data_IF_351220455470
#
_entry.id   IF_351220455470
#
_cell.length_a   1.000
_cell.length_b   1.000
_cell.length_c   1.000
_cell.angle_alpha   90.00
_cell.angle_beta   90.00
_cell.angle_gamma   90.00
#
_symmetry.space_group_name_H-M   'P 1'
#
loop_
_entity.id
_entity.type
_entity.pdbx_description
1 polymer ?
#
# COMPACT_ATOMS: atom_id res chain seq x y z
N UNK A 1 17.43 -11.15 -24.78
CA UNK A 1 16.10 -10.43 -24.93
C UNK A 1 14.84 -11.20 -23.89
N UNK A 2 14.63 -11.07 -22.79
CA UNK A 2 13.61 -11.90 -21.70
C UNK A 2 12.17 -11.39 -22.93
N UNK A 3 11.52 -12.28 -22.58
CA UNK A 3 10.29 -12.26 -23.23
C UNK A 3 9.96 -11.34 -22.32
N UNK A 4 8.61 -10.86 -23.14
CA UNK A 4 7.11 -9.81 -21.93
C UNK A 4 6.79 -11.23 -21.46
N UNK A 5 6.11 -11.12 -20.19
CA UNK A 5 5.33 -11.03 -19.33
C UNK A 5 3.84 -11.40 -20.00
N UNK A 6 3.18 -12.92 -19.91
CA UNK A 6 1.78 -13.23 -20.34
C UNK A 6 0.77 -11.94 -19.34
N UNK A 7 1.46 -11.98 -17.92
CA UNK A 7 0.37 -11.05 -17.34
C UNK A 7 1.69 -9.77 -17.36
N UNK A 8 0.77 -8.35 -17.05
CA UNK A 8 1.54 -7.43 -16.86
C UNK A 8 0.92 -6.46 -16.07
N UNK A 9 1.27 -5.68 -15.00
CA UNK A 9 0.86 -4.56 -14.20
C UNK A 9 1.36 -3.57 -15.07
N UNK A 10 0.29 -2.88 -15.77
CA UNK A 10 0.74 -1.22 -15.54
C UNK A 10 0.68 -0.31 -14.59
N UNK A 11 1.91 -0.01 -14.67
CA UNK A 11 1.37 1.20 -13.63
C UNK A 11 1.98 2.88 -14.08
N UNK A 12 0.77 3.28 -13.95
CA UNK A 12 1.02 4.99 -14.51
C UNK A 12 1.11 5.92 -13.85
N UNK A 13 2.45 6.32 -13.89
CA UNK A 13 3.78 7.35 -12.92
C UNK A 13 2.90 8.84 -13.30
N UNK A 14 2.79 9.14 -14.13
CA UNK A 14 1.79 10.35 -13.76
C UNK A 14 0.94 10.35 -13.49
N UNK A 15 -0.37 9.17 -13.21
CA UNK A 15 -1.54 9.45 -12.25
C UNK A 15 -1.06 9.25 -10.98
N UNK A 16 0.17 9.07 -10.71
CA UNK A 16 1.04 8.28 -9.60
C UNK A 16 1.20 10.20 -8.86
N UNK A 17 2.31 10.87 -9.61
CA UNK A 17 2.66 11.77 -9.65
C UNK A 17 1.56 12.69 -9.18
N UNK A 18 0.13 12.80 -10.02
CA UNK A 18 -1.13 13.39 -9.87
C UNK A 18 -1.93 13.40 -8.34
N UNK A 19 -1.89 12.08 -8.48
CA UNK A 19 -2.59 11.80 -6.97
C UNK A 19 -1.54 12.50 -5.66
N UNK A 20 0.04 12.17 -5.86
CA UNK A 20 0.21 12.69 -4.69
C UNK A 20 0.02 13.93 -4.81
N UNK A 21 0.44 15.05 -5.62
CA UNK A 21 0.17 16.01 -5.89
C UNK A 21 -1.28 16.52 -5.38
N UNK A 22 -2.12 16.16 -5.75
CA UNK A 22 -3.19 16.33 -4.99
C UNK A 22 -3.59 16.41 -3.41
N UNK A 23 -2.87 15.18 -2.53
CA UNK A 23 -2.74 14.65 -1.87
C UNK A 23 -2.08 16.27 -0.87
N UNK A 24 -0.68 16.35 -1.24
CA UNK A 24 -0.08 17.23 -1.00
C UNK A 24 -0.55 18.80 -0.49
N UNK A 25 -1.21 18.98 -1.56
CA UNK A 25 -2.16 20.77 -1.71
C UNK A 25 -3.40 20.67 -0.67
N UNK A 26 -3.78 19.17 -0.72
CA UNK A 26 -4.65 18.79 0.49
C UNK A 26 -4.73 18.70 1.84
N UNK A 27 -2.78 18.48 2.17
CA UNK A 27 -2.65 18.64 3.55
C UNK A 27 -1.62 19.50 4.13
N UNK A 28 -1.78 20.57 3.14
CA UNK A 28 -0.56 21.54 2.97
C UNK A 28 -0.97 22.62 4.47
N UNK A 29 -0.25 23.31 5.08
CA UNK A 29 1.22 23.01 5.11
C UNK A 29 2.15 21.72 5.40
N UNK A 30 1.07 20.37 5.95
CA UNK A 30 1.47 19.83 6.57
C UNK A 30 2.44 18.93 5.39
N UNK A 31 3.61 18.13 5.91
CA UNK A 31 4.71 17.25 5.14
C UNK A 31 3.69 16.12 4.35
N UNK A 32 4.53 15.43 3.35
CA UNK A 32 3.86 13.85 3.44
C UNK A 32 4.85 13.11 2.91
N UNK A 33 5.06 11.83 3.85
CA UNK A 33 5.82 10.70 4.25
C UNK A 33 5.18 9.92 2.83
N UNK A 34 5.63 9.63 2.37
CA UNK A 34 5.08 8.37 1.17
C UNK A 34 5.58 7.27 1.62
N UNK A 35 4.39 6.08 1.72
CA UNK A 35 4.28 4.76 2.43
C UNK A 35 4.64 3.49 1.20
N UNK A 36 6.13 3.22 1.08
CA UNK A 36 6.89 2.73 -0.08
C UNK A 36 6.60 1.13 0.62
N UNK A 37 5.84 0.31 1.99
CA UNK A 37 6.59 -0.39 2.14
C UNK A 37 5.72 -1.75 1.14
N UNK A 38 6.40 -2.97 1.04
CA UNK A 38 6.26 -4.43 0.71
C UNK A 38 5.76 -3.67 -1.01
N UNK A 39 7.37 -3.64 -1.01
CA UNK A 39 7.61 -2.95 -2.74
C UNK A 39 6.84 -2.38 -3.31
N UNK A 40 6.20 -0.95 -2.60
CA UNK A 40 5.40 0.31 -3.05
C UNK A 40 4.27 -0.93 -3.13
N UNK A 41 3.58 -1.16 -2.26
CA UNK A 41 2.69 -2.43 -2.25
C UNK A 41 2.39 -3.09 -3.32
N UNK A 42 3.85 -3.61 -3.74
CA UNK A 42 3.84 -4.30 -4.91
C UNK A 42 3.83 -4.02 -7.03
N UNK A 43 3.79 -3.14 -6.38
CA UNK A 43 4.05 -1.64 -8.07
C UNK A 43 5.21 -1.59 -8.22
N UNK A 44 6.27 -2.03 -7.61
CA UNK A 44 7.80 -1.54 -7.36
C UNK A 44 8.33 -0.71 -6.96
N UNK A 45 9.42 -0.63 -6.01
CA UNK A 45 9.62 0.29 -4.97
C UNK A 45 10.61 1.54 -5.73
N UNK A 46 11.15 1.28 -6.34
CA UNK A 46 12.31 2.64 -7.28
C UNK A 46 11.57 3.56 -8.04
N UNK A 47 10.71 2.88 -9.41
CA UNK A 47 10.20 3.99 -9.88
C UNK A 47 9.07 4.88 -9.10
N UNK A 48 8.22 4.29 -8.48
CA UNK A 48 7.39 4.58 -7.63
C UNK A 48 7.88 5.63 -6.65
N UNK A 49 9.17 5.17 -5.55
CA UNK A 49 10.11 6.36 -5.02
C UNK A 49 10.33 7.58 -5.74
N UNK A 50 10.85 7.05 -7.25
CA UNK A 50 11.66 8.23 -7.82
C UNK A 50 10.70 9.30 -8.46
N UNK A 51 9.58 8.66 -8.80
CA UNK A 51 8.11 9.67 -8.77
C UNK A 51 7.34 10.31 -7.82
N UNK A 52 7.42 10.01 -6.88
CA UNK A 52 6.80 10.92 -5.72
C UNK A 52 7.86 11.35 -5.07
N UNK A 53 9.26 11.13 -4.96
CA UNK A 53 10.46 12.15 -4.40
C UNK A 53 10.22 13.31 -5.35
N UNK A 54 10.13 13.30 -6.71
CA UNK A 54 10.02 14.23 -7.84
C UNK A 54 8.67 14.92 -7.70
N UNK A 55 7.74 14.03 -7.18
CA UNK A 55 6.68 15.21 -6.56
C UNK A 55 6.61 15.44 -5.30
N UNK A 56 7.63 15.73 -4.74
CA UNK A 56 8.29 16.67 -3.07
C UNK A 56 7.53 15.73 -2.17
N UNK A 57 7.79 14.28 -2.26
CA UNK A 57 7.69 13.53 -0.45
C UNK A 57 8.95 14.08 0.16
N UNK A 58 8.40 14.41 1.69
CA UNK A 58 9.54 15.05 2.46
C UNK A 58 10.06 13.42 2.73
N UNK A 59 9.87 12.45 2.98
CA UNK A 59 10.65 11.31 3.49
C UNK A 59 9.76 10.20 3.04
N UNK A 60 10.69 8.94 2.92
CA UNK A 60 10.02 7.51 2.80
C UNK A 60 9.66 6.79 4.37
N UNK A 61 8.38 6.34 4.20
CA UNK A 61 7.90 4.83 5.41
C UNK A 61 8.02 3.64 4.39
N UNK A 62 8.52 2.72 5.31
CA UNK A 62 8.81 1.36 5.16
C UNK A 62 8.47 0.31 6.46
N UNK A 63 8.50 -0.93 6.06
CA UNK A 63 8.50 -1.86 7.56
C UNK A 63 9.56 -2.36 7.97
N UNK A 64 10.95 -2.65 7.15
CA UNK A 64 11.57 -3.25 7.69
C UNK A 64 13.15 -2.77 6.91
N UNK A 65 14.12 -3.45 7.61
CA UNK A 65 15.26 -2.66 7.16
C UNK A 65 15.80 -3.20 5.58
N UNK A 66 15.69 -4.37 5.01
CA UNK A 66 16.23 -4.64 3.55
C UNK A 66 15.38 -3.49 2.25
N UNK A 67 13.88 -2.87 3.22
CA UNK A 67 13.29 -1.75 2.27
C UNK A 67 14.06 -0.69 2.44
N UNK A 68 14.40 -0.54 3.87
CA UNK A 68 14.76 0.68 4.03
C UNK A 68 16.20 0.83 3.38
N UNK A 69 16.79 0.22 3.18
CA UNK A 69 18.30 0.33 2.80
C UNK A 69 17.99 0.16 1.20
N UNK A 70 17.67 -0.84 0.55
CA UNK A 70 16.77 -0.13 -1.31
C UNK A 70 16.52 1.25 -1.34
N UNK A 71 16.08 2.14 -0.52
CA UNK A 71 15.70 3.36 -0.90
C UNK A 71 16.67 4.04 -0.29
N UNK A 72 17.74 4.19 0.85
CA UNK A 72 18.44 4.99 0.86
C UNK A 72 19.28 5.37 0.47
N UNK A 73 19.41 4.92 -1.26
CA UNK A 73 20.36 5.49 -2.01
C UNK A 73 19.66 6.99 -2.92
N UNK A 74 18.51 6.97 -2.15
CA UNK A 74 17.46 8.16 -3.02
C UNK A 74 17.92 9.60 -2.20
N UNK A 75 18.24 9.61 -1.53
CA UNK A 75 18.86 10.93 -1.02
C UNK A 75 17.64 11.33 -0.17
N UNK A 76 16.55 10.88 0.51
CA UNK A 76 15.33 11.22 1.17
C UNK A 76 15.66 10.46 2.30
N UNK A 77 15.19 11.09 3.76
CA UNK A 77 15.35 10.26 4.93
C UNK A 77 14.32 8.67 4.34
N UNK A 78 14.92 7.64 5.10
CA UNK A 78 13.87 6.60 5.05
C UNK A 78 13.49 6.05 6.44
N UNK A 79 12.34 6.45 6.95
CA UNK A 79 12.00 5.71 8.61
C UNK A 79 11.30 4.64 8.44
N UNK A 80 11.49 3.43 8.98
CA UNK A 80 11.24 2.24 9.81
C UNK A 80 9.91 2.80 10.20
N UNK A 81 8.54 1.95 10.00
CA UNK A 81 7.56 2.37 11.14
C UNK A 81 6.72 1.55 11.35
N UNK A 82 7.58 -0.16 11.76
CA UNK A 82 7.72 -0.68 12.05
C UNK A 82 8.65 -1.15 13.53
N UNK A 83 8.79 -2.26 13.93
CA UNK A 83 10.17 -3.01 14.87
C UNK A 83 11.36 -3.00 14.09
N UNK A 84 12.75 -2.96 14.54
CA UNK A 84 13.72 -3.63 14.65
C UNK A 84 14.22 -4.70 15.36
N UNK A 85 14.30 -5.88 14.20
CA UNK A 85 14.98 -6.80 15.15
C UNK A 85 16.24 -6.72 15.66
N UNK A 86 17.10 -7.31 16.57
CA UNK A 86 18.55 -7.50 16.92
C UNK A 86 19.29 -7.29 16.05
N UNK A 87 19.19 -7.81 15.11
CA UNK A 87 20.48 -8.02 13.77
C UNK A 87 19.91 -6.88 13.02
N UNK A 88 18.92 -6.41 13.05
CA UNK A 88 18.84 -5.26 12.21
C UNK A 88 19.13 -3.82 12.53
N UNK A 89 19.78 -3.68 14.04
CA UNK A 89 19.65 -1.93 14.37
C UNK A 89 21.33 -2.09 13.47
N UNK A 90 22.20 -3.12 13.59
CA UNK A 90 23.13 -2.45 13.08
C UNK A 90 23.43 -1.90 11.67
N UNK A 91 22.63 -2.37 10.30
CA UNK A 91 22.78 -2.23 9.36
C UNK A 91 22.01 -0.64 9.16
N UNK A 92 20.64 -0.83 10.00
CA UNK A 92 19.88 0.59 10.65
C UNK A 92 20.68 1.94 10.90
N UNK A 93 21.74 1.41 11.57
CA UNK A 93 22.51 2.40 11.63
C UNK A 93 24.09 3.07 10.93
N UNK A 94 23.97 2.20 10.14
CA UNK A 94 25.03 2.06 9.10
C UNK A 94 24.47 2.85 7.85
N UNK A 95 23.21 2.67 7.51
CA UNK A 95 22.44 3.31 6.28
C UNK A 95 22.12 4.43 6.75
N UNK A 96 22.02 4.84 7.73
CA UNK A 96 21.26 6.14 8.89
C UNK A 96 19.57 5.72 8.47
N UNK A 97 19.48 5.36 8.40
CA UNK A 97 17.47 4.92 8.65
C UNK A 97 17.27 5.79 9.61
N UNK A 98 16.04 6.56 10.00
CA UNK A 98 15.19 6.69 10.98
C UNK A 98 14.94 5.85 11.90
N UNK A 99 15.20 5.42 12.70
CA UNK A 99 14.85 4.23 13.62
C UNK A 99 13.19 4.53 14.28
N UNK A 100 12.74 3.50 14.76
CA UNK A 100 11.67 3.37 15.64
C UNK A 100 12.17 2.84 16.74
N UNK A 101 11.01 4.08 17.55
CA UNK A 101 12.05 3.67 19.57
C UNK A 101 10.57 3.78 19.60
N UNK A 102 10.24 2.05 20.19
CA UNK A 102 9.40 1.28 20.46
C UNK A 102 8.95 1.61 22.11
N UNK A 103 10.33 1.84 22.89
CA UNK A 103 10.70 1.36 24.12
C UNK A 103 11.88 2.03 24.74
N UNK A 104 12.37 2.32 25.71
CA UNK A 104 13.55 2.96 26.04
C UNK A 104 14.78 1.81 26.15
N UNK A 105 14.52 0.63 26.22
CA UNK A 105 15.22 -0.56 25.75
C UNK A 105 16.27 -0.66 24.28
N UNK A 106 15.12 -0.37 23.47
CA UNK A 106 15.28 -0.60 22.44
C UNK A 106 16.33 1.06 21.75
N UNK A 107 15.57 1.41 22.56
CA UNK A 107 16.46 3.25 22.26
C UNK A 107 17.47 3.50 22.71
N UNK A 108 18.43 2.35 23.64
CA UNK A 108 19.66 2.47 24.60
C UNK A 108 20.52 1.33 23.44
N UNK A 109 19.78 0.41 22.80
CA UNK A 109 20.44 -0.63 21.92
C UNK A 109 20.68 0.00 20.58
N UNK A 110 19.96 0.90 20.13
CA UNK A 110 20.30 1.71 19.08
C UNK A 110 21.24 2.48 19.50
N UNK A 111 21.36 3.59 20.31
CA UNK A 111 21.96 4.71 21.01
C UNK A 111 23.37 4.00 20.89
N UNK A 112 23.75 2.71 21.68
CA UNK A 112 24.73 1.72 21.78
C UNK A 112 25.51 1.07 20.82
N UNK A 113 25.02 1.06 19.89
CA UNK A 113 25.35 0.78 18.51
C UNK A 113 25.80 2.14 17.44
N UNK A 114 24.81 2.86 17.59
CA UNK A 114 25.33 4.26 16.92
C UNK A 114 26.80 4.74 17.66
N UNK A 115 26.80 4.19 18.95
CA UNK A 115 28.38 4.98 19.33
C UNK A 115 29.59 3.74 18.94
N UNK A 116 29.22 2.13 19.19
CA UNK A 116 30.12 1.69 18.57
C UNK A 116 30.65 2.15 17.29
N UNK A 117 29.71 2.57 15.98
CA UNK A 117 30.04 2.60 14.57
C UNK A 117 30.65 4.16 14.46
N UNK A 118 30.56 5.11 15.74
CA UNK A 118 31.03 6.55 15.83
C UNK A 118 30.34 7.04 14.56
N UNK A 119 28.84 7.18 14.77
CA UNK A 119 27.87 7.76 13.79
C UNK A 119 26.90 8.03 14.70
N UNK A 120 25.95 9.26 14.44
CA UNK A 120 25.04 10.11 15.04
C UNK A 120 24.04 8.80 14.19
N UNK A 121 22.32 8.57 15.16
CA UNK A 121 21.81 7.98 14.45
C UNK A 121 20.34 8.72 14.53
N UNK A 122 18.98 8.78 13.95
CA UNK A 122 17.98 9.41 13.85
C UNK A 122 16.76 8.20 14.34
N UNK A 123 16.19 9.02 15.54
CA UNK A 123 15.22 8.04 16.00
C UNK A 123 13.99 8.52 15.69
N UNK A 124 12.85 8.06 15.83
CA UNK A 124 11.05 8.13 15.69
C UNK A 124 10.72 7.95 16.32
N UNK A 125 9.84 8.08 17.74
CA UNK A 125 9.67 7.67 18.98
C UNK A 125 8.01 7.22 18.55
N UNK A 126 7.60 5.89 18.81
CA UNK A 126 6.58 5.38 18.49
C UNK A 126 5.62 4.69 20.01
N UNK A 127 4.26 5.34 19.25
CA UNK A 127 3.47 5.85 20.73
C UNK A 127 1.75 5.22 20.20
N UNK A 128 1.58 4.29 21.64
CA UNK A 128 0.26 3.47 21.28
C UNK A 128 -0.60 4.64 21.70
N UNK A 129 -1.53 5.00 20.71
CA UNK A 129 -2.84 5.72 21.18
C UNK A 129 -4.24 5.02 21.89
N UNK A 130 -3.66 3.44 21.24
CA UNK A 130 -5.19 2.75 21.29
C UNK A 130 -4.87 1.71 19.93
N UNK A 131 -4.12 1.65 19.13
CA UNK A 131 -3.56 0.58 18.62
C UNK A 131 -4.00 -0.89 18.51
N UNK A 132 -3.06 -1.07 20.23
CA UNK A 132 -2.23 -2.21 20.69
C UNK A 132 -1.79 -2.78 19.68
N UNK A 133 -0.64 -2.35 19.14
CA UNK A 133 0.59 -3.42 18.16
C UNK A 133 1.95 -3.00 18.37
N UNK A 134 2.27 -1.69 18.45
CA UNK A 134 3.65 -1.51 19.04
C UNK A 134 3.57 -0.09 19.06
N UNK A 135 4.59 0.51 20.02
CA UNK A 135 4.96 1.76 20.86
C UNK A 135 4.55 1.89 22.10
N UNK A 136 5.51 3.08 23.17
CA UNK A 136 4.77 3.07 24.64
C UNK A 136 3.38 3.18 24.52
N UNK A 137 2.68 3.16 25.37
CA UNK A 137 0.74 3.40 26.16
C UNK A 137 1.40 5.23 26.13
N UNK A 138 0.38 5.71 25.50
CA UNK A 138 0.33 7.19 25.74
C UNK A 138 0.44 7.64 26.65
N UNK A 139 -0.24 6.85 28.01
CA UNK A 139 -0.36 7.44 28.92
C UNK A 139 0.44 7.55 29.92
N UNK A 140 1.44 6.23 29.66
CA UNK A 140 2.99 6.22 30.77
C UNK A 140 3.89 6.42 29.96
N UNK A 141 3.87 7.00 28.29
CA UNK A 141 5.43 6.92 28.01
C UNK A 141 6.20 8.44 27.85
N UNK A 142 5.49 9.53 28.68
CA UNK A 142 6.37 10.86 28.90
C UNK A 142 7.82 10.87 29.11
N UNK A 143 7.46 9.54 30.83
CA UNK A 143 8.90 9.63 31.69
C UNK A 143 10.05 9.03 30.51
N UNK A 144 9.59 7.75 29.66
CA UNK A 144 10.47 6.87 28.93
C UNK A 144 10.81 7.61 27.70
N UNK A 145 10.40 8.34 27.39
CA UNK A 145 10.59 9.47 26.28
C UNK A 145 11.78 10.40 26.47
N UNK A 146 11.45 11.18 27.88
CA UNK A 146 12.09 11.74 28.51
C UNK A 146 14.08 11.26 28.84
N UNK A 147 13.93 10.42 28.97
CA UNK A 147 15.16 9.31 29.02
C UNK A 147 15.67 9.12 28.18
N UNK A 148 15.32 9.27 26.71
CA UNK A 148 15.65 8.74 25.67
C UNK A 148 16.67 9.86 25.04
N UNK A 149 16.28 11.18 25.75
CA UNK A 149 16.86 12.20 25.72
C UNK A 149 18.33 12.36 25.71
N UNK A 150 18.33 12.04 27.13
CA UNK A 150 20.08 11.73 27.23
C UNK A 150 21.02 10.61 26.61
N UNK A 151 20.39 9.74 25.61
CA UNK A 151 21.23 8.72 24.73
C UNK A 151 21.84 9.17 23.99
N UNK A 152 23.55 9.02 24.24
CA UNK A 152 24.52 9.26 23.49
C UNK A 152 24.30 9.10 22.09
N UNK A 153 24.85 9.84 20.86
CA UNK A 153 24.46 9.25 19.72
C UNK A 153 23.40 9.64 19.10
N UNK A 154 22.39 9.57 19.58
CA UNK A 154 20.72 9.73 19.65
C UNK A 154 20.28 10.77 19.36
N UNK A 155 19.45 11.08 18.12
CA UNK A 155 19.00 12.28 17.34
C UNK A 155 17.28 12.20 17.40
N UNK A 156 16.51 12.91 18.52
CA UNK A 156 14.89 12.25 18.41
C UNK A 156 14.25 13.47 17.79
N UNK A 157 14.29 12.82 15.81
CA UNK A 157 13.62 13.40 15.21
C UNK A 157 12.10 13.44 14.77
N UNK A 158 11.59 12.78 15.64
CA UNK A 158 10.24 12.55 15.71
C UNK A 158 9.18 11.92 16.41
N UNK A 159 7.78 12.22 16.51
CA UNK A 159 6.97 11.25 17.78
C UNK A 159 5.91 10.80 16.46
N UNK A 160 5.15 9.71 16.16
CA UNK A 160 3.96 9.11 15.78
C UNK A 160 3.11 8.17 16.52
N UNK A 161 2.09 8.34 16.02
CA UNK A 161 1.12 7.18 16.67
C UNK A 161 0.33 6.68 15.19
N UNK A 162 -0.63 5.90 15.25
CA UNK A 162 -1.41 4.79 14.01
C UNK A 162 -2.82 5.16 14.72
N UNK A 163 -3.86 5.33 14.37
CA UNK A 163 -5.81 5.14 14.40
C UNK A 163 -5.64 3.92 13.90
N UNK A 164 -6.27 3.22 14.64
CA UNK A 164 -6.77 1.64 14.34
C UNK A 164 -8.39 1.63 13.43
N UNK A 165 -8.67 2.63 13.02
CA UNK A 165 -10.36 3.11 13.10
C UNK A 165 -10.78 3.75 12.22
N UNK A 166 -9.51 5.20 11.29
CA UNK A 166 -9.62 5.70 10.82
C UNK A 166 -11.11 6.05 9.25
N UNK A 167 -10.91 4.42 9.34
CA UNK A 167 -11.75 4.60 7.84
C UNK A 167 -13.02 4.32 8.27
N UNK A 168 -13.74 4.61 9.64
CA UNK A 168 -15.26 4.55 9.90
C UNK A 168 -15.14 6.04 10.56
N UNK A 169 -15.61 6.93 9.69
CA UNK A 169 -15.74 8.26 10.32
C UNK A 169 -16.53 8.59 11.07
N UNK A 170 -17.70 8.05 11.87
CA UNK A 170 -18.54 8.28 13.08
C UNK A 170 -18.12 7.74 14.31
N UNK A 171 -16.91 6.75 14.34
CA UNK A 171 -16.45 6.00 15.20
C UNK A 171 -14.86 7.21 16.07
N UNK A 172 -15.92 7.41 17.72
CA UNK A 172 -15.25 8.22 18.44
C UNK A 172 -13.99 7.92 18.76
N UNK A 173 -13.66 6.58 18.35
CA UNK A 173 -12.07 6.03 18.85
C UNK A 173 -11.00 6.49 18.34
N UNK A 174 -11.08 7.11 16.88
CA UNK A 174 -10.06 7.80 16.67
C UNK A 174 -10.25 9.14 16.84
N UNK A 175 -11.33 10.08 17.53
CA UNK A 175 -11.06 10.78 18.59
C UNK A 175 -10.21 10.86 19.45
N UNK A 176 -10.58 9.75 20.32
CA UNK A 176 -9.74 9.19 21.09
C UNK A 176 -8.73 9.17 21.38
N UNK A 177 -7.85 8.70 20.01
CA UNK A 177 -6.48 8.08 19.51
C UNK A 177 -6.22 9.24 19.78
N UNK A 178 -6.30 10.31 19.00
CA UNK A 178 -5.80 11.71 18.80
C UNK A 178 -6.01 12.73 19.89
N UNK A 179 -7.18 12.64 20.85
CA UNK A 179 -6.85 13.40 22.24
C UNK A 179 -5.97 12.70 23.47
N UNK A 180 -5.24 11.49 23.04
CA UNK A 180 -4.67 10.78 24.08
C UNK A 180 -3.08 11.02 23.33
N UNK A 181 -3.23 11.20 22.45
CA UNK A 181 -1.86 11.71 21.50
C UNK A 181 -1.12 12.98 22.03
N UNK A 182 -2.56 13.87 21.69
CA UNK A 182 -2.23 15.52 21.56
C UNK A 182 -1.97 16.00 23.25
N UNK A 183 -2.04 14.71 24.27
CA UNK A 183 -2.45 14.93 25.82
C UNK A 183 -0.83 14.94 25.86
N UNK A 184 0.07 14.00 25.26
CA UNK A 184 1.58 13.38 25.35
C UNK A 184 2.01 14.19 25.32
N UNK A 185 1.54 14.77 23.74
CA UNK A 185 2.48 15.97 23.33
C UNK A 185 2.21 17.52 24.25
N UNK A 186 1.09 17.93 24.62
CA UNK A 186 1.33 18.57 26.21
C UNK A 186 2.16 18.49 26.61
N UNK A 187 2.17 17.49 27.21
CA UNK A 187 2.97 16.93 28.59
C UNK A 187 4.59 17.07 28.76
N UNK A 188 5.09 16.55 27.41
CA UNK A 188 6.51 16.60 26.57
C UNK A 188 6.76 17.99 26.58
N UNK A 189 5.96 18.95 25.68
CA UNK A 189 5.72 20.34 25.43
C UNK A 189 6.32 21.40 26.54
N UNK A 190 5.41 20.82 27.79
CA UNK A 190 5.46 21.67 28.85
C UNK A 190 7.27 20.82 30.01
N UNK A 191 8.13 20.09 29.73
CA UNK A 191 9.12 19.73 29.85
C UNK A 191 10.43 20.08 28.65
N UNK A 192 9.74 21.12 27.89
CA UNK A 192 10.67 21.70 26.77
C UNK A 192 11.35 20.62 26.10
N UNK A 193 10.53 19.26 25.49
CA UNK A 193 10.31 18.81 24.52
C UNK A 193 9.62 18.89 23.53
N UNK A 194 10.04 19.04 22.25
CA UNK A 194 9.55 19.24 21.13
C UNK A 194 10.21 18.46 20.50
N UNK A 195 9.41 18.25 18.82
CA UNK A 195 9.86 17.41 17.63
C UNK A 195 9.57 18.00 16.04
N UNK A 196 10.70 17.94 15.15
CA UNK A 196 10.42 18.19 14.05
C UNK A 196 9.67 17.51 13.23
N UNK A 197 9.27 16.27 13.47
CA UNK A 197 8.37 15.58 12.57
C UNK A 197 7.34 14.98 13.99
N UNK A 198 5.66 15.18 13.82
CA UNK A 198 4.44 14.81 14.55
C UNK A 198 3.62 14.30 13.74
N UNK A 199 3.53 12.82 13.54
CA UNK A 199 2.28 12.00 12.90
C UNK A 199 1.72 11.29 13.25
N UNK A 200 0.32 11.47 12.62
CA UNK A 200 -0.49 10.04 13.12
C UNK A 200 -1.02 9.63 12.12
N UNK A 201 -1.78 10.75 11.38
CA UNK A 201 -2.55 10.28 9.98
C UNK A 201 -1.72 9.57 9.21
N UNK A 202 -2.60 8.32 8.75
CA UNK A 202 -2.46 7.43 7.49
C UNK A 202 -3.40 8.10 6.58
N UNK A 203 -3.73 7.54 5.64
CA UNK A 203 -4.53 7.14 4.47
C UNK A 203 -5.96 7.64 4.44
N UNK A 204 -6.77 6.55 5.09
CA UNK A 204 -8.17 6.72 5.82
C UNK A 204 -7.92 8.48 6.56
N UNK A 205 -7.51 8.66 7.20
CA UNK A 205 -7.38 9.51 8.67
C UNK A 205 -7.19 11.27 7.58
N UNK A 206 -7.05 11.15 6.38
CA UNK A 206 -6.47 11.92 5.51
C UNK A 206 -7.55 12.83 4.79
N UNK A 207 -8.75 11.76 5.08
CA UNK A 207 -10.12 11.85 3.95
C UNK A 207 -11.06 12.34 5.65
N UNK A 208 -11.12 11.32 6.34
CA UNK A 208 -12.45 11.31 7.64
C UNK A 208 -11.89 12.35 8.88
N UNK A 209 -10.66 12.44 8.86
CA UNK A 209 -10.18 13.17 10.08
C UNK A 209 -8.96 14.39 9.90
N UNK A 210 -9.57 15.69 9.35
CA UNK A 210 -8.38 16.65 8.46
C UNK A 210 -8.01 17.37 9.61
N UNK A 211 -8.02 17.33 11.09
CA UNK A 211 -7.56 17.91 12.26
C UNK A 211 -6.22 16.86 12.38
N UNK A 212 -5.71 15.93 11.87
CA UNK A 212 -4.83 15.15 12.37
C UNK A 212 -4.08 15.25 11.27
N UNK A 213 -4.33 16.03 10.44
CA UNK A 213 -3.08 17.20 9.63
C UNK A 213 -2.98 18.22 9.90
N UNK A 214 -3.38 19.06 10.61
CA UNK A 214 -3.35 20.06 11.55
C UNK A 214 -2.60 20.10 12.56
N UNK A 215 -1.59 21.10 13.10
CA UNK A 215 -0.62 21.26 14.60
C UNK A 215 -1.53 20.41 15.65
N UNK A 216 -1.01 20.02 16.77
CA UNK A 216 0.43 19.61 16.72
C UNK A 216 1.36 19.06 15.17
N UNK A 217 0.46 18.25 14.94
CA UNK A 217 0.52 17.47 13.31
C UNK A 217 1.62 18.13 12.38
N UNK A 218 2.96 18.06 12.15
CA UNK A 218 4.32 18.29 10.92
C UNK A 218 4.13 17.68 9.64
N UNK A 219 3.66 16.58 10.17
CA UNK A 219 4.06 15.32 8.88
C UNK A 219 2.69 14.45 8.75
N UNK A 220 2.08 14.06 8.08
CA UNK A 220 1.21 12.64 7.66
C UNK A 220 1.64 11.88 6.44
N UNK A 221 1.42 10.39 6.85
CA UNK A 221 1.74 9.16 5.82
C UNK A 221 0.67 9.27 4.52
N UNK A 222 0.88 9.18 3.68
CA UNK A 222 0.35 8.42 2.54
C UNK A 222 0.82 7.11 2.04
N UNK A 223 -0.16 6.13 1.31
CA UNK A 223 0.04 4.94 1.16
C UNK A 223 -1.07 4.63 -0.17
N UNK A 224 -2.24 4.00 0.63
CA UNK A 224 -2.77 3.48 -0.83
C UNK A 224 -3.78 4.71 -1.55
N UNK A 225 -3.81 5.55 -1.16
CA UNK A 225 -4.46 6.58 -1.55
C UNK A 225 -3.51 7.56 -3.10
N UNK A 226 -2.20 7.34 -2.83
CA UNK A 226 -1.36 7.83 -4.21
C UNK A 226 -1.61 6.97 -4.79
N UNK A 227 -2.23 5.57 -4.93
CA UNK A 227 -2.16 4.39 -5.57
C UNK A 227 -3.79 4.84 -6.07
N UNK A 228 -4.74 5.76 -5.71
CA UNK A 228 -5.91 5.98 -6.40
C UNK A 228 -7.14 4.93 -5.56
N UNK A 229 -6.72 4.68 -4.34
CA UNK A 229 -7.45 3.80 -3.40
C UNK A 229 -7.77 4.09 -2.13
N UNK A 230 -9.14 4.22 -1.73
CA UNK A 230 -9.15 4.10 -0.06
C UNK A 230 -9.93 2.68 0.35
N UNK A 231 -10.05 2.91 1.72
CA UNK A 231 -10.98 1.97 2.17
C UNK A 231 -12.12 2.33 1.81
N UNK A 232 -13.27 1.09 1.50
CA UNK A 232 -14.94 1.58 1.26
C UNK A 232 -15.68 1.79 2.21
N UNK A 233 -15.05 1.85 3.07
CA UNK A 233 -16.03 3.10 4.11
C UNK A 233 -15.51 4.64 4.66
N UNK A 234 -14.42 4.63 3.73
CA UNK A 234 -14.01 5.91 3.72
C UNK A 234 -15.01 6.82 2.41
N UNK A 235 -15.15 7.91 2.65
CA UNK A 235 -15.80 8.53 1.46
C UNK A 235 -14.47 9.86 1.60
N UNK A 236 -14.45 9.59 0.23
CA UNK A 236 -12.91 10.65 -0.68
C UNK A 236 -13.06 11.95 -0.43
N UNK A 237 -12.45 12.79 -0.04
CA UNK A 237 -12.18 13.82 0.30
C UNK A 237 -11.54 14.45 -0.72
N UNK A 238 -11.03 13.84 -1.93
CA UNK A 238 -9.75 14.07 -2.38
C UNK A 238 -10.41 13.68 -3.59
N UNK A 239 -9.93 14.00 -5.09
CA UNK A 239 -10.25 13.24 -6.62
C UNK A 239 -8.80 12.70 -7.02
N UNK A 240 -8.55 11.14 -6.23
CA UNK A 240 -7.65 10.71 -6.87
C UNK A 240 -8.31 9.55 -7.81
N UNK A 241 -7.35 9.06 -8.81
CA UNK A 241 -7.13 8.11 -9.84
C UNK A 241 -6.57 6.86 -9.60
N UNK A 242 -7.07 5.70 -9.76
CA UNK A 242 -6.12 4.56 -9.60
C UNK A 242 -5.30 4.51 -10.87
N UNK A 243 -3.85 3.90 -10.69
CA UNK A 243 -3.04 3.99 -11.22
C UNK A 243 -2.41 2.91 -11.61
N UNK A 244 -3.32 1.75 -11.64
CA UNK A 244 -2.86 0.33 -12.19
C UNK A 244 -3.83 -0.34 -13.25
N UNK A 245 -3.62 -1.36 -14.10
CA UNK A 245 -3.91 -1.91 -14.64
C UNK A 245 -3.15 -3.45 -15.01
N UNK A 246 -4.28 -4.16 -14.63
CA UNK A 246 -3.67 -5.77 -15.08
C UNK A 246 -4.19 -5.95 -16.36
N UNK A 247 -3.54 -6.45 -17.04
CA UNK A 247 -4.10 -7.34 -18.43
C UNK A 247 -3.13 -8.45 -18.61
N UNK A 248 -3.63 -9.21 -19.36
CA UNK A 248 -3.05 -10.88 -20.42
C UNK A 248 -3.25 -10.86 -21.58
N UNK A 249 -3.71 -11.77 -21.95
CA UNK A 249 -3.88 -12.43 -23.56
C UNK A 249 -4.53 -13.67 -23.24
N UNK A 250 -5.82 -13.88 -24.51
CA UNK A 250 -6.27 -14.55 -24.95
C UNK A 250 -5.14 -16.08 -24.81
N UNK A 251 -4.76 -16.92 -24.24
CA UNK A 251 -4.10 -18.36 -24.56
C UNK A 251 -5.09 -19.07 -25.79
N UNK A 252 -6.30 -19.82 -25.71
CA UNK A 252 -7.05 -20.38 -26.60
C UNK A 252 -8.42 -19.50 -26.78
N UNK A 253 -9.02 -20.12 -27.99
CA UNK A 253 -10.63 -20.13 -28.02
C UNK A 253 -11.08 -20.98 -29.00
N UNK A 254 -12.23 -21.77 -27.75
CA UNK A 254 -12.34 -22.82 -28.82
C UNK A 254 -14.50 -22.68 -28.67
N UNK A 255 -14.94 -23.64 -29.19
CA UNK A 255 -16.38 -23.94 -29.00
C UNK A 255 -16.44 -25.25 -28.61
N UNK A 256 -17.30 -25.62 -27.19
CA UNK A 256 -17.25 -26.21 -26.52
C UNK A 256 -18.93 -26.36 -26.35
N UNK A 257 -19.76 -28.13 -26.35
CA UNK A 257 -20.81 -28.90 -26.55
C UNK A 257 -21.12 -27.99 -25.08
N UNK A 258 -23.05 -28.27 -25.78
CA UNK A 258 -23.66 -28.02 -24.34
C UNK A 258 -23.45 -29.64 -23.23
N UNK A 259 -23.80 -29.42 -22.30
CA UNK A 259 -23.21 -29.99 -21.21
C UNK A 259 -21.46 -30.33 -20.96
N UNK A 260 -20.69 -30.14 -21.21
CA UNK A 260 -19.46 -29.61 -21.37
C UNK A 260 -19.39 -28.81 -19.78
N UNK A 261 -18.30 -29.81 -19.18
CA UNK A 261 -17.81 -29.00 -18.04
C UNK A 261 -16.73 -28.20 -18.12
N UNK A 262 -16.19 -26.84 -17.15
CA UNK A 262 -15.68 -26.27 -17.22
C UNK A 262 -14.67 -26.11 -15.66
N UNK A 263 -13.39 -26.11 -15.96
CA UNK A 263 -12.43 -26.10 -14.24
C UNK A 263 -12.81 -27.09 -13.15
N UNK A 264 -11.78 -27.23 -12.50
CA UNK A 264 -11.48 -27.87 -11.43
C UNK A 264 -13.01 -28.27 -10.32
N UNK A 265 -13.54 -29.22 -10.26
CA UNK A 265 -14.35 -29.71 -9.21
C UNK A 265 -15.67 -29.33 -10.05
N UNK A 266 -15.69 -29.24 -11.60
CA UNK A 266 -16.82 -28.99 -12.98
C UNK A 266 -17.74 -28.45 -11.82
N UNK A 267 -17.57 -26.66 -11.55
CA UNK A 267 -18.42 -25.95 -10.74
C UNK A 267 -19.47 -25.50 -11.62
N UNK A 268 -18.87 -25.12 -12.96
CA UNK A 268 -19.77 -24.63 -14.27
C UNK A 268 -20.26 -25.65 -15.28
N UNK A 269 -21.38 -25.71 -15.80
CA UNK A 269 -21.54 -26.37 -16.65
C UNK A 269 -22.68 -25.92 -17.56
N UNK A 270 -21.68 -25.77 -19.34
CA UNK A 270 -22.47 -24.81 -20.65
C UNK A 270 -23.72 -25.34 -20.18
N UNK A 271 -24.74 -25.06 -20.78
CA UNK A 271 -26.16 -25.21 -21.42
C UNK A 271 -26.45 -24.95 -22.76
N UNK A 272 -25.71 -24.44 -23.61
CA UNK A 272 -25.55 -24.66 -25.00
C UNK A 272 -23.93 -24.94 -25.23
N UNK A 273 -24.27 -24.70 -26.64
CA UNK A 273 -22.74 -24.58 -27.39
C UNK A 273 -22.27 -23.18 -27.33
N UNK A 274 -20.92 -23.54 -26.54
CA UNK A 274 -20.35 -22.07 -25.99
C UNK A 274 -19.08 -21.73 -26.73
N UNK A 275 -19.10 -20.11 -26.70
CA UNK A 275 -17.32 -19.88 -27.38
C UNK A 275 -17.01 -19.38 -25.98
N UNK A 276 -15.82 -19.83 -25.78
CA UNK A 276 -15.18 -20.03 -24.61
C UNK A 276 -13.32 -19.35 -24.94
N UNK A 277 -13.37 -18.56 -24.28
CA UNK A 277 -11.66 -18.15 -24.02
C UNK A 277 -10.85 -18.57 -22.92
N UNK A 278 -9.85 -19.19 -23.38
CA UNK A 278 -8.95 -19.18 -22.13
C UNK A 278 -7.83 -18.05 -21.68
N UNK A 279 -7.71 -17.23 -20.76
CA UNK A 279 -7.07 -16.12 -20.39
C UNK A 279 -5.94 -17.27 -19.89
N UNK A 280 -4.47 -16.37 -20.34
CA UNK A 280 -3.23 -16.58 -19.56
C UNK A 280 -3.09 -16.01 -18.15
N UNK A 281 -3.65 -16.33 -17.55
CA UNK A 281 -3.80 -15.17 -16.10
C UNK A 281 -4.45 -16.52 -15.32
N UNK A 282 -4.03 -16.82 -13.49
CA UNK A 282 -4.53 -17.23 -12.83
C UNK A 282 -4.32 -16.46 -11.26
N UNK A 283 -4.44 -17.33 -9.98
CA UNK A 283 -4.29 -17.52 -8.86
C UNK A 283 -2.76 -16.98 -8.45
N UNK A 284 -1.59 -17.73 -9.69
CA UNK A 284 -0.90 -17.00 -9.30
C UNK A 284 -0.19 -15.85 -9.81
N UNK A 285 -0.94 -15.18 -10.47
CA UNK A 285 -0.69 -14.05 -10.90
C UNK A 285 -1.78 -12.20 -10.25
N UNK A 286 -2.36 -13.14 -9.49
CA UNK A 286 -3.22 -12.13 -8.73
C UNK A 286 -4.56 -12.52 -8.90
N UNK A 287 -5.34 -13.11 -9.64
CA UNK A 287 -6.24 -13.36 -9.75
C UNK A 287 -7.28 -14.22 -8.49
N UNK A 288 -8.07 -13.24 -8.09
CA UNK A 288 -8.77 -14.06 -6.50
C UNK A 288 -9.49 -15.28 -7.28
N UNK A 289 -9.49 -16.55 -6.47
CA UNK A 289 -10.24 -17.26 -6.35
C UNK A 289 -11.70 -16.98 -6.34
N UNK A 290 -11.97 -16.03 -5.39
CA UNK A 290 -13.39 -15.25 -5.41
C UNK A 290 -14.07 -14.76 -6.80
N UNK A 291 -13.42 -14.88 -7.59
CA UNK A 291 -13.87 -14.36 -8.98
C UNK A 291 -14.60 -15.62 -9.64
N UNK A 292 -14.07 -16.80 -9.55
CA UNK A 292 -14.56 -18.59 -9.92
C UNK A 292 -16.05 -18.15 -10.14
N UNK A 293 -16.74 -18.36 -11.52
CA UNK A 293 -17.94 -18.12 -11.93
C UNK A 293 -18.75 -16.87 -11.54
N UNK A 294 -18.19 -16.09 -10.99
CA UNK A 294 -18.36 -14.71 -10.46
C UNK A 294 -17.92 -13.31 -10.97
N UNK A 295 -17.21 -13.09 -11.47
CA UNK A 295 -16.29 -12.43 -12.04
C UNK A 295 -16.06 -11.86 -13.33
N UNK A 296 -15.57 -10.90 -13.95
CA UNK A 296 -15.55 -10.68 -15.21
C UNK A 296 -14.12 -10.12 -15.53
N UNK A 297 -13.91 -10.07 -17.20
CA UNK A 297 -12.77 -9.12 -17.93
C UNK A 297 -13.36 -8.68 -18.77
N UNK A 298 -12.18 -7.80 -19.57
CA UNK A 298 -12.34 -7.51 -21.01
C UNK A 298 -11.98 -7.98 -21.90
N UNK A 299 -12.35 -8.25 -22.86
CA UNK A 299 -11.89 -8.71 -24.24
C UNK A 299 -12.85 -7.60 -25.59
N UNK A 300 -12.08 -6.73 -26.12
CA UNK A 300 -12.72 -5.88 -27.27
C UNK A 300 -13.36 -4.76 -26.65
N UNK A 301 -13.30 -4.37 -25.33
CA UNK A 301 -14.45 -3.58 -24.84
C UNK A 301 -15.56 -4.25 -24.27
N UNK A 302 -15.70 -5.55 -23.83
CA UNK A 302 -16.66 -6.01 -23.75
C UNK A 302 -16.26 -6.96 -22.69
N UNK A 303 -17.57 -7.01 -21.59
CA UNK A 303 -17.78 -7.79 -20.30
C UNK A 303 -17.77 -9.04 -21.13
N UNK A 304 -16.46 -10.26 -20.59
CA UNK A 304 -16.89 -11.35 -20.68
C UNK A 304 -16.86 -12.51 -19.48
N UNK A 305 -17.64 -12.93 -18.84
CA UNK A 305 -17.79 -13.64 -17.37
C UNK A 305 -16.82 -14.65 -17.29
N UNK A 306 -15.89 -14.87 -16.53
CA UNK A 306 -16.03 -16.00 -15.63
C UNK A 306 -16.44 -17.06 -15.63
N UNK A 307 -15.75 -18.39 -16.23
CA UNK A 307 -16.67 -19.94 -16.27
C UNK A 307 -15.88 -20.48 -15.09
N UNK A 308 -15.95 -21.10 -13.99
CA UNK A 308 -16.38 -22.25 -13.47
C UNK A 308 -14.91 -21.30 -12.36
N UNK A 309 -14.01 -22.57 -12.22
CA UNK A 309 -12.46 -22.22 -11.40
C UNK A 309 -11.74 -22.16 -11.74
N UNK A 310 -11.24 -20.67 -10.99
CA UNK A 310 -9.94 -19.85 -11.46
C UNK A 310 -8.87 -21.05 -10.86
N UNK A 311 -7.90 -21.52 -12.24
CA UNK A 311 -6.64 -22.56 -11.63
C UNK A 311 -5.48 -21.27 -11.27
N UNK A 312 -4.36 -22.00 -11.00
CA UNK A 312 -3.39 -21.16 -11.07
C UNK A 312 -2.50 -20.27 -11.92
N UNK A 313 -2.86 -21.31 -13.18
CA UNK A 313 -1.91 -20.10 -14.58
C UNK A 313 -3.38 -19.91 -15.67
N UNK A 314 -4.19 -20.56 -15.84
CA UNK A 314 -5.36 -20.24 -16.53
C UNK A 314 -6.76 -19.78 -15.96
N UNK A 315 -7.66 -18.91 -16.73
CA UNK A 315 -8.77 -18.87 -16.20
C UNK A 315 -9.47 -19.05 -17.46
N UNK A 316 -10.66 -19.45 -17.86
CA UNK A 316 -11.81 -19.79 -18.76
C UNK A 316 -12.64 -18.88 -18.78
N UNK A 317 -13.53 -17.89 -19.78
CA UNK A 317 -14.18 -16.72 -20.07
C UNK A 317 -15.12 -17.15 -20.74
N UNK A 318 -16.47 -16.45 -20.51
CA UNK A 318 -17.31 -16.78 -21.83
C UNK A 318 -17.03 -15.24 -22.56
N UNK A 319 -16.92 -16.21 -24.28
CA UNK A 319 -16.62 -14.97 -25.64
C UNK A 319 -17.87 -15.00 -26.20
N UNK A 320 -19.24 -15.13 -25.41
CA UNK A 320 -19.89 -14.84 -26.18
C UNK A 320 -20.77 -13.98 -26.98
N UNK A 321 -20.49 -12.41 -25.87
CA UNK A 321 -20.42 -11.21 -26.52
C UNK A 321 -19.30 -10.73 -27.57
N UNK A 322 -18.14 -11.37 -27.67
CA UNK A 322 -17.19 -11.20 -28.64
C UNK A 322 -16.82 -12.60 -29.68
N UNK A 323 -17.60 -12.49 -30.61
CA UNK A 323 -17.54 -13.18 -31.03
C UNK A 323 -16.34 -12.98 -32.28
N UNK A 324 -15.85 -12.02 -32.47
CA UNK A 324 -14.82 -11.87 -33.40
C UNK A 324 -13.28 -12.41 -32.45
N UNK A 325 -13.09 -12.14 -31.22
CA UNK A 325 -12.14 -12.48 -30.25
C UNK A 325 -10.73 -13.75 -30.39
N UNK A 326 -10.34 -13.64 -30.78
CA UNK A 326 -9.08 -14.96 -31.15
C UNK A 326 -7.63 -14.40 -30.44
N UNK A 327 -7.21 -15.69 -30.21
CA UNK A 327 -5.71 -15.96 -29.59
C UNK A 327 -5.50 -14.75 -29.79
N UNK A 328 -3.99 -14.21 -28.58
CA UNK A 328 -3.33 -12.94 -28.84
C UNK A 328 -4.22 -11.39 -28.20
N UNK A 329 -4.98 -11.83 -28.77
CA UNK A 329 -6.38 -10.27 -28.03
C UNK A 329 -5.88 -9.93 -26.67
N UNK A 330 -5.71 -8.71 -26.35
CA UNK A 330 -5.79 -8.66 -25.12
C UNK A 330 -6.42 -8.56 -23.98
N UNK A 331 -6.75 -8.95 -22.99
CA UNK A 331 -7.99 -9.21 -21.70
C UNK A 331 -7.49 -7.72 -20.80
N UNK A 332 -8.52 -7.23 -20.35
CA UNK A 332 -7.86 -6.63 -19.42
C UNK A 332 -8.67 -7.18 -18.22
N UNK A 333 -7.88 -7.70 -17.08
CA UNK A 333 -8.66 -8.53 -15.78
C UNK A 333 -8.65 -7.26 -14.64
N UNK A 334 -8.53 -5.95 -14.58
CA UNK A 334 -8.17 -4.68 -14.14
C UNK A 334 -8.09 -3.24 -15.02
N UNK A 335 -8.46 -2.76 -14.95
CA UNK A 335 -8.43 -1.34 -15.54
C UNK A 335 -9.50 -1.09 -16.81
N UNK A 336 -9.45 -0.31 -17.68
CA UNK A 336 -10.44 0.52 -18.68
C UNK A 336 -10.06 -0.43 -20.31
N UNK A 337 -10.74 -0.73 -20.89
CA UNK A 337 -11.19 -0.97 -22.13
C UNK A 337 -12.46 -0.79 -22.97
N UNK A 338 -12.38 0.48 -23.72
CA UNK A 338 -13.32 1.03 -24.37
C UNK A 338 -14.21 2.06 -23.46
N UNK A 339 -15.43 1.12 -22.93
CA UNK A 339 -16.13 2.36 -22.34
C UNK A 339 -16.71 2.00 -21.53
N UNK A 340 -15.83 0.39 -21.38
CA UNK A 340 -16.04 -0.12 -19.92
C UNK A 340 -14.85 -0.46 -19.00
N UNK A 341 -14.92 -0.46 -17.79
CA UNK A 341 -14.21 -0.55 -16.47
C UNK A 341 -14.47 -1.59 -15.69
N UNK A 342 -13.47 -2.40 -15.25
CA UNK A 342 -12.78 -3.49 -13.63
C UNK A 342 -12.17 -2.41 -12.86
N UNK A 343 -12.71 -2.23 -12.04
CA UNK A 343 -12.33 -1.92 -10.48
C UNK A 343 -11.29 -2.97 -9.82
N UNK A 344 -10.67 -2.70 -8.92
CA UNK A 344 -9.91 -3.57 -7.54
C UNK A 344 -10.79 -3.68 -6.64
N UNK A 345 -12.29 -2.55 -6.50
CA UNK A 345 -13.16 -2.45 -5.25
C UNK A 345 -13.83 -3.53 -5.70
N UNK A 346 -14.14 -3.76 -7.37
CA UNK A 346 -15.29 -4.73 -7.52
C UNK A 346 -14.54 -6.32 -7.05
N UNK A 347 -13.40 -6.69 -7.47
CA UNK A 347 -12.62 -7.33 -7.24
C UNK A 347 -12.79 -7.77 -5.46
N UNK A 348 -12.55 -6.45 -4.61
CA UNK A 348 -12.16 -6.54 -2.91
C UNK A 348 -13.69 -6.97 -2.49
N UNK A 349 -14.42 -6.70 -3.12
CA UNK A 349 -16.01 -6.46 -2.83
C UNK A 349 -16.37 -8.49 -3.06
N UNK A 350 -15.97 -8.55 -4.01
CA UNK A 350 -16.32 -10.18 -4.07
C UNK A 350 -15.21 -11.11 -3.52
N UNK A 351 -14.48 -11.07 -2.96
CA UNK A 351 -13.22 -11.64 -2.25
C UNK A 351 -13.41 -11.42 -0.51
N UNK A 352 -14.22 -10.60 -0.24
CA UNK A 352 -14.43 -9.76 1.08
C UNK A 352 -13.12 -9.31 1.83
N UNK A 353 -12.51 -8.45 1.13
CA UNK A 353 -11.31 -7.57 1.26
C UNK A 353 -11.21 -6.20 0.62
N UNK A 354 -10.01 -5.80 1.05
CA UNK A 354 -9.81 -4.49 0.05
C UNK A 354 -8.19 -4.57 -0.66
N UNK A 355 -8.44 -2.99 -1.28
CA UNK A 355 -7.68 -3.13 -2.12
C UNK A 355 -6.15 -3.24 -1.93
N UNK A 356 -5.70 -3.08 -0.44
CA UNK A 356 -4.57 -3.29 -0.46
C UNK A 356 -3.97 -4.73 -0.70
N UNK A 357 -4.59 -5.52 0.02
CA UNK A 357 -4.35 -6.83 -0.02
C UNK A 357 -4.32 -7.41 -1.69
N UNK A 358 -5.14 -6.66 -2.28
CA UNK A 358 -5.29 -7.27 -4.12
C UNK A 358 -3.79 -6.77 -4.28
N UNK A 359 -3.58 -5.66 -4.08
CA UNK A 359 -2.15 -4.83 -4.84
C UNK A 359 -0.77 -5.89 -4.22
N UNK A 360 -0.44 -6.06 -3.06
CA UNK A 360 0.17 -6.79 -2.53
C UNK A 360 0.39 -8.64 -2.81
N UNK A 361 -0.80 -9.32 -3.42
CA UNK A 361 -1.32 -10.53 -3.76
C UNK A 361 -0.82 -10.51 -5.02
N UNK A 362 -0.40 -9.42 -6.02
CA UNK A 362 -0.05 -9.44 -7.79
C UNK A 362 1.49 -10.61 -7.66
N UNK A 363 1.44 -11.42 -8.21
CA UNK A 363 2.01 -12.38 -8.29
C UNK A 363 3.83 -11.69 -8.16
N UNK A 364 5.02 -12.43 -8.06
CA UNK A 364 6.22 -11.55 -8.45
C UNK A 364 6.35 -12.05 -9.99
N UNK A 365 5.91 -13.28 -10.96
CA UNK A 365 6.36 -13.45 -12.32
C UNK A 365 5.33 -12.17 -13.11
N UNK A 366 4.38 -11.61 -12.77
CA UNK A 366 3.29 -10.52 -13.10
C UNK A 366 4.64 -9.18 -13.50
N UNK A 367 4.79 -9.64 -14.74
CA UNK A 367 5.91 -8.06 -15.15
C UNK A 367 5.20 -6.79 -15.14
N UNK A 368 5.98 -6.10 -14.65
CA UNK A 368 5.85 -4.32 -13.64
C UNK A 368 6.16 -3.87 -15.26
N UNK A 369 5.19 -2.76 -15.82
CA UNK A 369 5.49 -1.80 -16.97
C UNK A 369 5.14 -0.21 -16.17
N UNK A 370 6.09 0.76 -16.73
CA UNK A 370 5.50 2.18 -16.09
C UNK A 370 5.43 3.04 -17.32
N UNK A 371 3.89 3.50 -17.16
CA UNK A 371 3.78 4.44 -18.13
C UNK A 371 4.15 5.91 -17.68
N UNK A 372 5.05 6.54 -18.38
CA UNK A 372 5.22 8.14 -17.89
C UNK A 372 4.59 9.01 -18.84
#
# INVERSE_FOLDING_TARGET
MKQESRVRLEVDLKKLSGNFNEIRRRVAPTAVMAVLKANAYGLGVLPVAETVRAAGAACFGVAEINEAIELAPLGLPVQILGNLLPDEIAPAVEYGIVCPLNDLGMAKEISAEAVRQNRRVRGAVTVDSGMGRLGMQAAAAAREILAMRALPNLELVGIYSHCSSAYQRYDDYTALQLGRFKALLAELAAEGMTFPFVHIAASDALNNFPESTRPPFTLCRCGINMYGYCDPEVRPSMHLVPVVELKTRLAAVRILPAGASIGYGRMHRLRQDTRVGTIAAGYADGLPLALSSRGYVLVNGRLCPVLGRISMDYTTISLENVPEAQPGDEVVCVGTQGDQTITLEEWAQLKGTHAYELLCSIGSRVGRSYLS
#
